data_IF_935741948792
#
_entry.id   IF_935741948792
#
_cell.length_a   1.000
_cell.length_b   1.000
_cell.length_c   1.000
_cell.angle_alpha   90.00
_cell.angle_beta   90.00
_cell.angle_gamma   90.00
#
_symmetry.space_group_name_H-M   'P 1'
#
loop_
_entity.id
_entity.type
_entity.pdbx_description
1 polymer ?
#
# COMPACT_ATOMS: atom_id res chain seq x y z
N UNK A 1 4.60 -18.85 -15.42
CA UNK A 1 3.45 -18.24 -14.74
C UNK A 1 4.32 -17.56 -13.59
N UNK A 2 4.34 -16.59 -13.73
CA UNK A 2 5.16 -15.94 -12.83
C UNK A 2 4.39 -15.66 -11.25
N UNK A 3 5.07 -15.99 -10.34
CA UNK A 3 4.23 -15.81 -8.81
C UNK A 3 3.16 -14.81 -8.60
N UNK A 4 3.80 -13.28 -9.18
CA UNK A 4 2.78 -12.41 -9.28
C UNK A 4 1.39 -12.03 -9.84
N UNK A 5 1.15 -13.58 -10.66
CA UNK A 5 -0.36 -13.78 -11.75
C UNK A 5 -1.32 -14.81 -10.44
N UNK A 6 -0.72 -14.98 -9.62
CA UNK A 6 -1.98 -16.06 -8.86
C UNK A 6 -2.85 -14.68 -7.95
N UNK A 7 -4.06 -14.78 -8.26
CA UNK A 7 -4.91 -13.94 -7.44
C UNK A 7 -5.01 -14.37 -6.17
N UNK A 8 -4.62 -15.07 -5.14
CA UNK A 8 -4.59 -15.67 -4.09
C UNK A 8 -3.62 -15.00 -3.84
N UNK A 9 -2.16 -15.39 -3.73
CA UNK A 9 -1.05 -14.28 -3.61
C UNK A 9 -1.43 -12.84 -3.85
N UNK A 10 -1.84 -12.38 -4.92
CA UNK A 10 -2.02 -10.51 -5.03
C UNK A 10 -3.21 -10.53 -4.22
N UNK A 11 -4.29 -10.79 -4.11
CA UNK A 11 -4.88 -10.97 -2.51
C UNK A 11 -4.54 -10.31 -1.51
N UNK A 12 -3.88 -11.72 -1.07
CA UNK A 12 -2.65 -11.46 0.54
C UNK A 12 -1.86 -10.63 0.54
N UNK A 13 -1.03 -9.89 -0.28
CA UNK A 13 -0.09 -8.99 -1.08
C UNK A 13 -0.75 -7.20 -0.70
N UNK A 14 -1.83 -7.71 -1.28
CA UNK A 14 -2.85 -6.52 -1.46
C UNK A 14 -3.56 -5.86 -0.13
N UNK A 15 -3.83 -6.55 0.42
CA UNK A 15 -4.09 -6.88 2.23
C UNK A 15 -3.37 -6.11 3.02
N UNK A 16 -1.91 -6.79 2.84
CA UNK A 16 -0.78 -6.23 3.62
C UNK A 16 -0.13 -4.88 3.58
N UNK A 17 -0.40 -4.65 1.81
CA UNK A 17 -0.13 -3.68 1.37
C UNK A 17 -0.76 -2.32 2.14
N UNK A 18 -2.13 -2.55 1.74
CA UNK A 18 -3.16 -1.15 2.29
C UNK A 18 -3.30 -1.65 4.08
N UNK A 19 -3.61 -0.56 4.56
CA UNK A 19 -3.47 -0.67 5.89
C UNK A 19 -4.48 0.42 6.37
N UNK A 20 -5.21 1.03 5.74
CA UNK A 20 -5.33 2.06 5.62
C UNK A 20 -7.48 1.35 5.87
N UNK A 21 -8.42 2.05 6.75
CA UNK A 21 -9.83 1.18 6.55
C UNK A 21 -10.27 2.27 5.43
N UNK A 22 -11.16 1.42 4.93
CA UNK A 22 -12.36 2.38 3.76
C UNK A 22 -12.87 3.73 4.44
N UNK A 23 -12.93 3.81 5.17
CA UNK A 23 -13.64 4.97 5.37
C UNK A 23 -12.25 5.60 6.26
N UNK A 24 -11.38 5.74 6.72
CA UNK A 24 -10.49 6.48 6.95
C UNK A 24 -9.88 6.77 5.61
N UNK A 25 -9.00 6.05 5.15
CA UNK A 25 -9.32 6.14 3.14
C UNK A 25 -9.93 7.14 2.65
N UNK A 26 -11.01 7.24 2.39
CA UNK A 26 -11.71 8.00 2.12
C UNK A 26 -11.79 9.19 2.65
N UNK A 27 -11.72 9.31 3.87
CA UNK A 27 -11.26 10.89 4.45
C UNK A 27 -10.61 11.47 4.47
N UNK A 28 -9.76 10.80 3.94
CA UNK A 28 -8.04 11.31 3.47
C UNK A 28 -8.11 11.62 2.03
N UNK A 29 -8.90 11.08 1.71
CA UNK A 29 -8.76 11.44 -0.40
C UNK A 29 -9.43 13.05 0.04
N UNK A 30 -10.70 13.35 0.51
CA UNK A 30 -11.09 14.69 0.55
C UNK A 30 -10.03 15.98 0.97
N UNK A 31 -9.39 15.16 1.89
CA UNK A 31 -8.17 16.83 2.29
C UNK A 31 -7.60 17.08 0.89
N UNK A 32 -7.39 18.47 1.59
CA UNK A 32 -6.37 19.33 0.46
C UNK A 32 -5.29 18.29 -0.29
N UNK A 33 -4.68 18.05 0.65
CA UNK A 33 -2.95 17.52 1.38
C UNK A 33 -2.91 16.29 0.23
N UNK A 34 -4.29 15.33 -0.02
CA UNK A 34 -4.37 14.35 -0.74
C UNK A 34 -4.76 14.68 -2.52
N UNK A 35 -5.36 15.36 -2.50
CA UNK A 35 -5.73 16.27 -4.20
C UNK A 35 -4.65 16.61 -4.36
N UNK A 36 -3.52 17.50 -4.15
CA UNK A 36 -1.98 18.01 -4.38
C UNK A 36 -1.17 17.03 -4.21
N UNK A 37 -1.22 16.07 -3.99
CA UNK A 37 0.08 14.81 -4.15
C UNK A 37 0.01 14.40 -5.22
N UNK A 38 0.90 13.47 -5.90
CA UNK A 38 1.29 12.26 -6.74
C UNK A 38 1.80 12.61 -7.98
N UNK A 39 1.45 11.62 -9.09
CA UNK A 39 1.87 12.68 -10.51
C UNK A 39 0.66 12.67 -11.03
N UNK A 40 0.34 13.76 -11.69
CA UNK A 40 -0.55 14.12 -12.87
C UNK A 40 -0.01 13.77 -14.15
N UNK A 41 -1.27 13.11 -14.68
CA UNK A 41 -1.03 12.56 -16.24
C UNK A 41 -0.63 14.38 -17.32
N UNK A 42 0.43 13.81 -18.00
CA UNK A 42 0.68 14.87 -18.83
C UNK A 42 -0.14 15.17 -19.99
N UNK A 43 -0.77 16.98 -19.90
CA UNK A 43 -1.94 17.38 -20.84
C UNK A 43 -3.25 17.15 -19.79
N UNK A 44 -3.12 17.13 -18.73
CA UNK A 44 -4.56 17.52 -17.72
C UNK A 44 -3.63 18.47 -16.86
N UNK A 45 -4.03 19.55 -17.29
CA UNK A 45 -4.31 21.14 -16.36
C UNK A 45 -5.24 20.70 -14.76
N UNK A 46 -5.18 20.75 -14.11
CA UNK A 46 -5.67 20.40 -12.66
C UNK A 46 -6.62 19.28 -12.85
N UNK A 47 -5.97 18.26 -12.89
CA UNK A 47 -6.53 17.08 -13.19
C UNK A 47 -5.92 16.45 -11.95
N UNK A 48 -6.66 15.37 -11.64
CA UNK A 48 -6.42 14.21 -10.42
C UNK A 48 -5.50 13.80 -10.56
N UNK A 49 -4.67 13.40 -9.72
CA UNK A 49 -3.41 12.35 -9.41
C UNK A 49 -3.68 11.14 -9.49
N UNK A 50 -2.59 10.34 -10.33
CA UNK A 50 -2.73 8.83 -10.92
C UNK A 50 -2.75 8.15 -9.13
N UNK A 51 -2.27 8.82 -7.89
CA UNK A 51 -2.41 8.24 -6.66
C UNK A 51 -3.82 8.63 -6.40
N UNK A 52 -4.26 9.73 -6.36
CA UNK A 52 -5.79 10.20 -6.09
C UNK A 52 -6.89 8.77 -6.01
N UNK A 53 -6.53 8.76 -7.69
CA UNK A 53 -7.40 8.17 -8.70
C UNK A 53 -7.67 6.64 -8.38
N UNK A 54 -6.35 6.22 -7.57
CA UNK A 54 -6.17 4.96 -7.48
C UNK A 54 -6.68 4.73 -6.02
N UNK A 55 -6.55 5.80 -4.98
CA UNK A 55 -6.93 5.78 -3.67
C UNK A 55 -8.50 5.15 -3.87
N UNK A 56 -9.51 6.37 -4.28
CA UNK A 56 -10.61 5.62 -4.80
C UNK A 56 -11.24 4.53 -5.26
N UNK A 57 -10.48 3.56 -6.06
CA UNK A 57 -10.75 2.71 -6.39
C UNK A 57 -10.28 1.72 -5.55
N UNK A 58 -9.59 1.76 -4.63
CA UNK A 58 -8.67 1.25 -3.39
C UNK A 58 -9.90 0.87 -2.51
N UNK A 59 -10.69 1.99 -2.05
CA UNK A 59 -12.07 2.32 -1.09
C UNK A 59 -13.07 1.52 -1.81
N UNK A 60 -13.19 1.47 -2.78
CA UNK A 60 -14.15 0.19 -3.93
C UNK A 60 -13.51 -1.03 -3.76
N UNK A 61 -12.64 -1.45 -4.00
CA UNK A 61 -12.24 -2.91 -3.74
C UNK A 61 -12.32 -3.18 -2.19
N UNK A 62 -11.94 -2.37 -1.58
CA UNK A 62 -11.72 -2.82 0.34
C UNK A 62 -13.56 -3.14 0.51
N UNK A 63 -14.38 -2.87 -0.39
CA UNK A 63 -15.39 -2.90 -0.15
C UNK A 63 -16.33 -4.14 -0.38
N UNK A 64 -15.66 -5.18 -1.62
CA UNK A 64 -16.33 -5.65 -2.49
C UNK A 64 -16.23 -7.27 -1.79
N UNK A 65 -16.49 -7.97 -2.21
CA UNK A 65 -16.66 -9.07 -1.61
C UNK A 65 -15.46 -9.79 -2.62
N UNK A 66 -14.91 -11.54 -2.38
CA UNK A 66 -13.65 -12.01 -3.17
C UNK A 66 -14.23 -12.47 -4.41
N UNK A 67 -15.36 -12.93 -4.31
CA UNK A 67 -16.17 -14.07 -5.56
C UNK A 67 -16.56 -12.93 -6.38
N UNK A 68 -16.46 -11.07 -6.32
CA UNK A 68 -16.63 -10.20 -6.73
C UNK A 68 -15.56 -9.64 -7.95
N UNK A 69 -14.55 -10.30 -7.57
CA UNK A 69 -13.39 -9.71 -8.15
C UNK A 69 -13.24 -10.16 -9.15
N UNK A 70 -13.08 -9.11 -10.22
CA UNK A 70 -12.45 -9.39 -11.76
C UNK A 70 -11.12 -9.48 -11.54
N UNK A 71 -10.48 -9.63 -13.26
CA UNK A 71 -9.40 -9.91 -13.24
C UNK A 71 -8.82 -8.23 -13.61
N UNK A 72 -9.17 -7.01 -13.76
CA UNK A 72 -9.32 -5.98 -13.81
C UNK A 72 -8.29 -5.93 -12.29
N UNK A 73 -9.17 -6.35 -11.39
CA UNK A 73 -9.33 -5.48 -9.68
C UNK A 73 -7.82 -6.59 -9.37
N UNK A 74 -7.47 -7.57 -9.80
CA UNK A 74 -6.34 -8.42 -9.60
C UNK A 74 -5.34 -7.34 -10.22
N UNK A 75 -5.36 -7.05 -10.91
CA UNK A 75 -4.28 -6.28 -12.43
C UNK A 75 -4.27 -4.91 -11.44
N UNK A 76 -5.13 -3.94 -11.00
CA UNK A 76 -5.22 -3.06 -9.94
C UNK A 76 -4.20 -3.11 -8.50
N UNK A 77 -5.09 -4.14 -8.08
CA UNK A 77 -4.00 -4.50 -6.43
C UNK A 77 -2.81 -5.04 -6.71
N UNK A 78 -1.87 -5.53 -8.03
CA UNK A 78 -1.20 -5.87 -8.20
C UNK A 78 0.44 -4.37 -8.22
N UNK A 79 -0.49 -3.45 -9.24
CA UNK A 79 -0.33 -2.28 -9.48
C UNK A 79 0.02 -1.04 -7.98
N UNK A 80 -1.28 -1.27 -6.87
CA UNK A 80 -0.93 -0.68 -5.53
C UNK A 80 0.18 -1.76 -4.97
N UNK A 81 0.46 -2.82 -4.73
CA UNK A 81 1.42 -3.59 -4.11
C UNK A 81 3.19 -3.34 -5.06
N UNK A 82 2.71 -3.11 -6.17
CA UNK A 82 4.40 -2.36 -6.55
C UNK A 82 4.51 -0.90 -6.46
N UNK A 83 3.79 -0.38 -6.11
CA UNK A 83 3.52 0.97 -5.85
C UNK A 83 4.42 1.31 -4.28
N UNK A 84 3.27 0.76 -3.45
CA UNK A 84 3.79 1.07 -2.31
C UNK A 84 4.71 0.36 -2.03
N UNK A 85 5.60 -1.14 -2.21
CA UNK A 85 6.55 -1.78 -1.99
C UNK A 85 7.89 -0.31 -2.24
N UNK A 86 7.65 -0.31 -4.18
CA UNK A 86 8.92 1.08 -3.93
C UNK A 86 8.72 2.05 -3.76
N UNK A 87 7.70 2.50 -3.36
CA UNK A 87 8.09 3.77 -2.79
C UNK A 87 8.13 4.10 -1.22
N UNK A 88 7.89 2.78 -0.87
CA UNK A 88 8.17 2.43 0.69
C UNK A 88 9.99 1.91 0.85
N UNK A 89 10.19 1.88 0.02
CA UNK A 89 12.04 1.57 -0.08
C UNK A 89 12.52 2.47 -0.28
N UNK A 90 11.74 3.68 -0.95
CA UNK A 90 12.82 5.14 -1.46
C UNK A 90 12.23 6.46 0.18
N UNK A 91 11.92 5.64 1.61
CA UNK A 91 11.64 6.27 2.63
C UNK A 91 12.61 7.53 2.60
N UNK A 92 12.46 8.48 3.01
CA UNK A 92 13.46 9.65 2.98
C UNK A 92 13.42 9.59 4.83
N UNK A 93 14.38 9.99 5.00
CA UNK A 93 15.69 9.97 6.76
C UNK A 93 14.94 11.05 7.04
N UNK A 94 14.82 11.00 8.62
CA UNK A 94 14.12 12.18 9.43
C UNK A 94 12.52 11.84 10.22
N UNK A 95 12.01 12.52 10.15
CA UNK A 95 10.52 12.42 10.27
C UNK A 95 9.83 12.84 9.16
N UNK A 96 8.63 11.58 8.72
CA UNK A 96 8.01 11.93 8.00
C UNK A 96 6.60 11.65 8.22
N UNK A 97 5.93 11.75 9.11
CA UNK A 97 4.87 12.33 9.78
C UNK A 97 3.80 13.48 8.77
N UNK A 98 4.38 14.76 8.20
CA UNK A 98 4.03 15.71 7.55
C UNK A 98 5.15 15.70 5.94
N UNK A 99 4.79 14.37 5.40
CA UNK A 99 5.35 14.33 3.95
C UNK A 99 4.53 14.06 2.99
N UNK A 100 4.54 14.92 1.36
CA UNK A 100 4.59 14.54 0.73
C UNK A 100 4.82 13.03 -0.09
N UNK A 101 5.94 12.20 0.30
CA UNK A 101 6.19 10.54 0.35
C UNK A 101 4.92 10.14 1.11
N UNK A 102 5.07 10.20 2.53
CA UNK A 102 3.74 9.51 3.39
C UNK A 102 2.42 10.14 3.22
N UNK A 103 1.91 11.21 2.40
CA UNK A 103 0.50 11.78 1.68
C UNK A 103 0.70 10.49 0.57
N UNK A 104 2.00 10.54 -0.42
CA UNK A 104 1.61 9.99 -1.88
C UNK A 104 1.15 8.25 -1.42
N UNK A 105 2.28 7.98 0.08
CA UNK A 105 1.45 6.56 0.15
C UNK A 105 -0.18 6.41 1.24
N UNK A 106 -0.17 7.32 1.04
CA UNK A 106 -2.23 7.42 1.56
C UNK A 106 -3.16 7.34 0.58
N UNK A 107 -2.26 8.06 -0.35
CA UNK A 107 -3.47 7.83 -1.74
C UNK A 107 -3.63 6.57 -2.25
N UNK A 108 -2.76 5.86 -1.63
CA UNK A 108 -2.69 4.34 -1.90
C UNK A 108 -3.08 3.51 -1.07
N UNK A 109 -3.60 3.37 0.28
CA UNK A 109 -3.86 2.99 1.22
C UNK A 109 -3.37 2.63 2.31
N UNK A 110 -1.67 3.38 2.15
CA UNK A 110 -0.75 2.56 3.04
C UNK A 110 -0.62 3.55 3.91
N UNK A 111 -0.05 3.83 5.10
CA UNK A 111 -0.18 4.70 5.76
C UNK A 111 1.41 4.26 7.28
N UNK A 112 2.71 4.64 6.23
CA UNK A 112 3.71 3.97 7.02
C UNK A 112 4.07 4.21 8.24
N UNK A 113 3.46 4.81 9.35
CA UNK A 113 3.19 5.24 10.66
C UNK A 113 2.37 4.37 11.07
N UNK A 114 1.46 3.58 10.32
CA UNK A 114 0.82 2.92 11.11
C UNK A 114 1.29 1.07 11.60
N UNK A 115 1.86 0.69 10.93
CA UNK A 115 2.41 -0.35 10.66
C UNK A 115 3.46 -0.81 9.57
N UNK A 116 4.54 -1.73 10.22
CA UNK A 116 5.35 -2.34 8.82
C UNK A 116 4.98 -3.00 7.63
N UNK A 117 5.29 -2.83 6.26
CA UNK A 117 4.68 -3.88 5.76
C UNK A 117 6.30 -5.14 5.62
N UNK A 118 5.47 -6.27 5.84
CA UNK A 118 5.84 -7.36 5.69
C UNK A 118 6.45 -7.74 4.50
N UNK A 119 7.70 -8.38 4.35
CA UNK A 119 8.21 -8.63 2.99
C UNK A 119 7.88 -9.63 2.40
N UNK A 120 7.73 -9.66 0.92
CA UNK A 120 6.99 -10.75 0.20
C UNK A 120 6.92 -11.96 0.10
N UNK A 121 5.96 -12.82 0.50
CA UNK A 121 5.81 -14.45 0.53
C UNK A 121 6.29 -14.33 2.32
N UNK A 122 6.24 -13.35 2.98
CA UNK A 122 6.77 -13.59 4.42
C UNK A 122 5.42 -14.05 5.35
N UNK A 123 5.34 -13.98 6.65
CA UNK A 123 4.47 -14.19 7.67
C UNK A 123 3.50 -12.71 7.88
N UNK A 124 2.35 -13.08 7.51
CA UNK A 124 0.85 -12.04 7.35
C UNK A 124 1.16 -10.78 8.63
N UNK A 125 0.77 -9.82 8.65
CA UNK A 125 1.20 -8.46 9.65
C UNK A 125 0.40 -9.14 10.93
N UNK A 126 -0.41 -9.86 11.15
CA UNK A 126 -1.23 -10.44 12.04
C UNK A 126 -0.75 -11.58 12.38
N UNK A 127 -0.14 -12.52 11.60
CA UNK A 127 1.39 -13.54 12.30
C UNK A 127 2.09 -12.91 13.08
N UNK A 128 2.12 -11.50 12.40
CA UNK A 128 3.90 -11.11 13.31
C UNK A 128 3.21 -10.82 14.77
N UNK A 129 2.30 -10.44 14.51
CA UNK A 129 1.64 -9.86 15.71
C UNK A 129 1.04 -10.63 16.49
N UNK A 130 0.66 -11.72 16.34
CA UNK A 130 0.20 -13.02 17.14
C UNK A 130 1.57 -13.65 17.95
N UNK A 131 2.56 -13.93 17.16
CA UNK A 131 4.01 -14.52 17.92
C UNK A 131 4.65 -13.73 18.55
N UNK A 132 4.64 -12.49 18.01
CA UNK A 132 5.46 -11.53 18.54
C UNK A 132 6.64 -11.30 17.23
N UNK A 133 7.01 -10.11 17.40
CA UNK A 133 8.36 -9.85 16.19
C UNK A 133 9.62 -11.33 16.06
N UNK A 134 9.56 -12.16 15.24
CA UNK A 134 10.60 -13.04 15.11
C UNK A 134 11.82 -12.20 15.38
N UNK A 135 12.82 -13.21 16.64
CA UNK A 135 13.85 -12.43 17.05
C UNK A 135 14.93 -11.94 15.79
N UNK A 136 15.28 -10.59 15.54
CA UNK A 136 16.14 -10.63 14.87
C UNK A 136 17.20 -11.16 14.77
N UNK A 137 17.53 -11.68 13.29
CA UNK A 137 18.44 -12.02 13.05
C UNK A 137 19.77 -12.36 14.20
N UNK A 138 19.99 -12.70 15.01
CA UNK A 138 21.67 -13.38 16.50
C UNK A 138 22.08 -13.03 14.92
N UNK A 139 23.05 -11.67 14.77
CA UNK A 139 24.71 -12.27 14.09
C UNK A 139 24.97 -12.77 14.51
N UNK A 140 25.43 -14.26 13.82
CA UNK A 140 26.34 -15.22 14.38
C UNK A 140 27.66 -14.97 14.62
N UNK A 141 28.78 -15.34 15.50
CA UNK A 141 29.53 -14.71 15.71
C UNK A 141 30.59 -15.78 14.94
N UNK A 142 31.26 -15.04 13.86
CA UNK A 142 32.18 -15.88 13.04
C UNK A 142 33.42 -14.47 12.54
N UNK A 143 34.30 -14.65 12.36
CA UNK A 143 35.35 -15.29 13.14
C UNK A 143 36.78 -14.44 13.11
#
# INVERSE_FOLDING_TARGET
MSRSDDPQQTYQEFTEAVNMKPAELREWLETPESKHVGWQKKGTEGGESVGHESGRKIVDLLRRKRDELTAADYKHMRKVVGYVRRHMAQRPSGDVRETRWRYSLMNWGHDPVKAPLPPPGGPSRRALERHGAPPKSRRGPAR
#
